data_IF_805779412535
#
_entry.id   IF_805779412535
#
_cell.length_a   1.000
_cell.length_b   1.000
_cell.length_c   1.000
_cell.angle_alpha   90.00
_cell.angle_beta   90.00
_cell.angle_gamma   90.00
#
_symmetry.space_group_name_H-M   'P 1'
#
loop_
_entity.id
_entity.type
_entity.pdbx_description
1 polymer ?
#
# COMPACT_ATOMS: atom_id res chain seq x y z
N UNK A 1 14.62 6.39 6.19
CA UNK A 1 13.91 6.20 7.78
C UNK A 1 12.82 5.91 7.65
N UNK A 2 12.25 4.89 8.41
CA UNK A 2 10.92 4.20 8.19
C UNK A 2 10.43 5.43 9.40
N UNK A 3 9.05 6.00 9.36
CA UNK A 3 9.06 6.59 10.74
C UNK A 3 8.32 5.56 11.58
N UNK A 4 8.71 5.59 12.89
CA UNK A 4 8.15 4.72 13.68
C UNK A 4 6.88 5.03 14.06
N UNK A 5 5.75 3.51 13.26
CA UNK A 5 4.63 3.38 13.64
C UNK A 5 3.71 3.83 14.81
N UNK A 6 4.69 4.15 16.05
CA UNK A 6 4.13 4.76 16.89
C UNK A 6 3.90 5.96 17.03
N UNK A 7 4.03 6.84 16.19
CA UNK A 7 3.29 8.38 16.12
C UNK A 7 1.92 8.23 15.84
N UNK A 8 1.60 7.13 15.03
CA UNK A 8 0.38 7.24 14.05
C UNK A 8 -0.64 6.35 15.39
N UNK A 9 -0.38 5.44 15.97
CA UNK A 9 -1.26 5.41 17.60
C UNK A 9 -1.38 6.41 18.47
N UNK A 10 -0.44 7.31 18.43
CA UNK A 10 -0.66 8.52 19.25
C UNK A 10 -1.82 9.66 18.35
N UNK A 11 -2.04 9.64 16.99
CA UNK A 11 -2.90 10.04 15.89
C UNK A 11 -4.37 9.50 16.40
N UNK A 12 -4.30 8.01 16.72
CA UNK A 12 -5.40 7.29 17.11
C UNK A 12 -5.99 7.89 17.89
N UNK A 13 -5.18 7.22 19.43
CA UNK A 13 -5.76 8.09 20.31
C UNK A 13 -6.28 9.43 20.79
N UNK A 14 -5.74 10.22 19.83
CA UNK A 14 -6.23 11.24 19.50
C UNK A 14 -7.86 11.78 19.36
N UNK A 15 -8.38 10.59 18.61
CA UNK A 15 -9.49 10.65 18.25
C UNK A 15 -10.47 9.78 19.83
N UNK A 16 -9.90 9.93 20.56
CA UNK A 16 -10.63 8.96 21.91
C UNK A 16 -10.70 7.25 22.05
N UNK A 17 -10.09 7.09 20.69
CA UNK A 17 -9.97 5.55 20.64
C UNK A 17 -8.60 5.01 21.39
N UNK A 18 -8.96 3.75 21.94
CA UNK A 18 -7.78 3.49 23.11
C UNK A 18 -6.73 3.17 22.14
N UNK A 19 -6.77 2.06 21.15
CA UNK A 19 -5.45 2.20 19.85
C UNK A 19 -6.43 2.12 18.68
N UNK A 20 -5.58 1.51 17.87
CA UNK A 20 -5.94 1.22 16.32
C UNK A 20 -6.68 -0.07 16.12
N UNK A 21 -6.22 -0.62 17.00
CA UNK A 21 -7.52 -1.91 17.01
C UNK A 21 -8.55 -1.94 16.93
N UNK A 22 -9.00 -1.07 17.96
CA UNK A 22 -10.24 -1.36 19.11
C UNK A 22 -10.90 -0.44 18.02
N UNK A 23 -10.46 1.09 17.15
CA UNK A 23 -11.18 1.91 16.78
C UNK A 23 -11.30 1.11 14.90
N UNK A 24 -10.93 0.28 14.67
CA UNK A 24 -10.91 -0.36 13.90
C UNK A 24 -12.33 -1.63 13.95
N UNK A 25 -11.96 -2.50 15.40
CA UNK A 25 -12.65 -3.30 15.32
C UNK A 25 -14.79 -2.66 15.91
N UNK A 26 -14.30 -1.17 16.39
CA UNK A 26 -15.47 -0.63 16.93
C UNK A 26 -16.28 -0.23 15.44
N UNK A 27 -15.77 0.71 14.82
CA UNK A 27 -15.87 0.61 13.62
C UNK A 27 -16.36 -0.24 12.44
N UNK A 28 -15.73 -1.68 12.42
CA UNK A 28 -16.56 -2.96 11.75
C UNK A 28 -17.83 -2.97 11.96
N UNK A 29 -17.88 -2.97 13.71
CA UNK A 29 -18.93 -3.61 14.18
C UNK A 29 -20.21 -2.08 14.08
N UNK A 30 -19.87 -0.77 14.16
CA UNK A 30 -21.00 0.25 13.81
C UNK A 30 -21.22 -0.01 12.64
N UNK A 31 -20.63 0.05 11.67
CA UNK A 31 -20.81 -0.22 9.89
C UNK A 31 -21.13 -1.47 9.29
N UNK A 32 -20.88 -2.59 9.97
CA UNK A 32 -21.37 -3.62 9.81
C UNK A 32 -20.63 -3.83 8.16
N UNK A 33 -19.24 -3.41 8.57
CA UNK A 33 -17.95 -3.84 7.50
C UNK A 33 -17.25 -5.23 7.80
N UNK A 34 -16.92 -6.21 6.50
CA UNK A 34 -15.73 -6.77 6.92
C UNK A 34 -14.49 -6.58 7.35
N UNK A 35 -14.14 -5.48 6.56
CA UNK A 35 -12.82 -5.18 6.70
C UNK A 35 -12.58 -3.37 7.06
N UNK A 36 -11.77 -2.52 7.49
CA UNK A 36 -11.75 -1.23 7.79
C UNK A 36 -10.14 -0.97 7.41
N UNK A 37 -9.86 -0.27 6.58
CA UNK A 37 -8.18 0.52 6.51
C UNK A 37 -8.46 2.14 7.10
N UNK A 38 -7.00 2.00 8.06
CA UNK A 38 -7.28 3.45 8.07
C UNK A 38 -6.33 4.00 7.25
N UNK A 39 -7.10 5.29 6.78
CA UNK A 39 -6.35 6.00 5.77
C UNK A 39 -5.78 7.69 6.52
N UNK A 40 -4.37 7.54 6.89
CA UNK A 40 -3.58 8.73 7.34
C UNK A 40 -3.35 9.92 6.74
N UNK A 41 -3.64 10.85 6.36
CA UNK A 41 -3.43 11.81 5.13
C UNK A 41 -2.18 13.08 6.89
N UNK A 42 -1.04 13.14 5.83
CA UNK A 42 -0.07 14.14 7.19
C UNK A 42 0.29 15.20 6.53
N UNK A 43 0.04 16.21 6.45
CA UNK A 43 0.04 17.71 6.01
C UNK A 43 1.87 18.01 6.20
N UNK A 44 2.57 17.10 5.65
CA UNK A 44 4.13 17.27 5.98
C UNK A 44 4.54 16.71 4.42
N UNK A 45 6.08 16.64 4.23
CA UNK A 45 6.73 15.89 3.48
C UNK A 45 7.07 14.92 3.71
N UNK A 46 7.39 13.50 3.19
CA UNK A 46 7.95 12.33 3.74
C UNK A 46 7.96 11.68 2.45
N UNK A 47 8.38 10.09 2.85
CA UNK A 47 7.68 8.93 1.68
C UNK A 47 6.72 8.48 2.35
N UNK A 48 5.29 8.38 1.76
CA UNK A 48 4.17 7.46 2.20
C UNK A 48 4.57 6.27 2.24
N UNK A 49 3.61 5.56 2.81
CA UNK A 49 3.67 4.10 3.49
C UNK A 49 2.50 3.17 3.90
N UNK A 50 2.39 2.40 3.56
CA UNK A 50 1.14 1.21 4.01
C UNK A 50 1.96 0.14 5.21
N UNK A 51 1.28 -0.31 6.51
CA UNK A 51 1.55 -1.03 7.30
C UNK A 51 0.34 -1.90 6.98
N UNK A 52 0.50 -3.34 6.08
CA UNK A 52 -0.18 -4.14 6.26
C UNK A 52 -0.42 -5.16 6.84
N UNK A 53 -0.99 -6.23 7.21
CA UNK A 53 -0.70 -7.50 7.67
C UNK A 53 0.05 -8.14 6.46
N UNK A 54 0.98 -9.22 7.67
CA UNK A 54 1.41 -10.60 7.57
C UNK A 54 1.63 -11.19 8.53
N UNK A 55 1.99 -12.59 8.21
CA UNK A 55 2.06 -13.52 8.93
C UNK A 55 3.42 -13.34 9.62
N UNK A 56 3.20 -12.98 11.14
CA UNK A 56 4.17 -12.72 12.13
C UNK A 56 4.03 -11.39 12.74
N UNK A 57 3.29 -10.57 11.80
CA UNK A 57 2.95 -9.35 12.60
C UNK A 57 2.70 -9.07 13.94
N UNK A 58 3.12 -7.99 14.59
CA UNK A 58 3.10 -7.82 16.51
C UNK A 58 1.41 -7.82 16.31
N UNK A 59 0.49 -8.06 17.35
CA UNK A 59 -0.99 -8.17 17.19
C UNK A 59 -1.18 -6.32 17.23
N UNK A 60 -0.16 -5.76 17.81
CA UNK A 60 -0.95 -3.78 17.89
C UNK A 60 -0.57 -3.17 16.62
N UNK A 61 -0.34 -3.93 15.48
CA UNK A 61 -0.17 -3.75 14.22
C UNK A 61 -1.44 -4.37 13.46
N UNK A 62 -2.40 -4.77 13.79
CA UNK A 62 -3.06 -5.55 13.27
C UNK A 62 -3.99 -4.76 12.56
N UNK A 63 -4.25 -3.30 13.52
CA UNK A 63 -5.00 -2.49 12.13
C UNK A 63 -4.37 -1.81 11.48
N UNK A 64 -4.68 -2.31 10.01
CA UNK A 64 -3.80 -1.92 8.47
C UNK A 64 -4.26 -0.36 9.05
N UNK A 65 -3.08 0.39 7.98
CA UNK A 65 -2.83 1.52 7.63
C UNK A 65 -2.30 1.70 6.55
N UNK A 66 -2.64 3.19 6.14
CA UNK A 66 -1.84 3.33 4.96
C UNK A 66 -1.55 5.26 5.40
N UNK A 67 -0.06 5.45 5.57
CA UNK A 67 0.15 6.74 5.59
C UNK A 67 0.61 7.78 4.24
N UNK A 68 -0.27 8.67 3.89
CA UNK A 68 0.38 9.39 2.99
C UNK A 68 0.50 10.90 2.98
N UNK A 69 1.67 11.45 2.71
CA UNK A 69 1.99 12.53 3.12
C UNK A 69 1.61 13.33 1.71
N UNK A 70 1.50 14.51 2.45
CA UNK A 70 0.45 16.15 1.86
C UNK A 70 2.02 16.22 0.54
N UNK A 71 3.62 15.63 0.58
CA UNK A 71 4.54 16.03 -0.48
C UNK A 71 5.63 14.96 -0.59
N UNK A 72 6.09 14.54 -1.51
CA UNK A 72 7.39 13.67 -1.45
C UNK A 72 8.46 14.50 -0.25
N UNK A 73 9.54 13.71 -0.53
CA UNK A 73 10.78 13.99 0.59
C UNK A 73 11.24 15.75 -0.39
N UNK A 74 11.67 15.31 -1.61
CA UNK A 74 11.78 16.09 -2.53
C UNK A 74 10.84 17.79 -2.49
N UNK A 75 9.62 17.64 -1.62
CA UNK A 75 8.98 18.76 -1.37
C UNK A 75 8.06 18.43 -2.74
N UNK A 76 8.13 18.15 -3.86
CA UNK A 76 7.02 17.61 -4.46
C UNK A 76 5.79 17.51 -3.99
N UNK A 77 3.89 18.34 -4.56
CA UNK A 77 3.12 17.75 -4.29
C UNK A 77 2.83 15.90 -4.53
N UNK A 78 2.23 15.87 -3.76
CA UNK A 78 1.64 14.12 -3.73
C UNK A 78 0.49 14.36 -4.63
N UNK A 79 0.49 13.04 -5.82
CA UNK A 79 -0.36 12.98 -7.09
C UNK A 79 -1.59 11.84 -6.20
N UNK A 80 -2.89 12.44 -7.11
CA UNK A 80 -3.45 10.80 -6.48
C UNK A 80 -3.58 9.28 -6.79
N UNK A 81 -2.44 9.30 -8.09
CA UNK A 81 -1.89 7.65 -7.92
C UNK A 81 -0.89 7.47 -6.87
N UNK A 82 -0.56 8.19 -6.01
CA UNK A 82 0.17 7.72 -4.82
C UNK A 82 -0.73 7.19 -3.56
N UNK A 83 -1.91 7.70 -3.50
CA UNK A 83 -2.99 7.16 -2.74
C UNK A 83 -3.30 6.02 -3.18
N UNK A 84 -3.79 6.35 -4.40
CA UNK A 84 -4.20 4.63 -5.04
C UNK A 84 -3.20 3.57 -4.80
N UNK A 85 -1.94 3.58 -5.31
CA UNK A 85 -0.99 2.63 -5.03
C UNK A 85 -1.12 2.37 -3.74
N UNK A 86 -0.80 3.07 -2.47
CA UNK A 86 -0.46 2.90 -1.23
C UNK A 86 -1.95 1.94 -0.82
N UNK A 87 -3.20 2.71 -1.48
CA UNK A 87 -4.46 1.79 -0.96
C UNK A 87 -4.52 0.30 -1.34
N UNK A 88 -4.10 0.25 -2.56
CA UNK A 88 -3.64 -1.32 -3.81
C UNK A 88 -2.74 -2.44 -2.46
N UNK A 89 -1.95 -1.55 -2.07
CA UNK A 89 -0.99 -2.39 -1.10
C UNK A 89 -1.77 -2.91 0.25
N UNK A 90 -2.48 -2.26 0.81
CA UNK A 90 -3.63 -2.60 1.56
C UNK A 90 -4.90 -3.56 1.18
N UNK A 91 -4.31 -4.23 -0.21
CA UNK A 91 -5.54 -5.05 -0.61
C UNK A 91 -4.34 -6.02 -0.71
N UNK A 92 -3.37 -6.41 -0.91
CA UNK A 92 -2.87 -7.03 -0.85
C UNK A 92 -1.45 -7.12 -2.21
N UNK A 93 -1.13 -5.79 -3.46
CA UNK A 93 -0.96 -5.60 -4.21
C UNK A 93 0.79 -5.51 -3.60
N UNK A 94 1.71 -6.12 -4.46
CA UNK A 94 3.02 -6.07 -4.12
C UNK A 94 3.70 -5.26 -4.94
N UNK A 95 4.83 -4.87 -4.48
CA UNK A 95 5.79 -3.63 -5.42
C UNK A 95 6.49 -4.68 -6.42
N UNK A 96 5.80 -3.64 -7.78
CA UNK A 96 6.91 -4.50 -9.38
C UNK A 96 8.40 -3.42 -9.66
N UNK A 97 8.43 -2.34 -8.67
CA UNK A 97 9.88 -1.76 -8.76
C UNK A 97 10.97 -2.60 -7.96
N UNK A 98 10.50 -3.11 -7.46
CA UNK A 98 11.72 -3.57 -5.86
C UNK A 98 11.58 -4.75 -6.16
N UNK A 99 13.22 -5.35 -5.48
CA UNK A 99 14.05 -4.64 -4.58
C UNK A 99 14.75 -3.79 -5.84
N UNK A 100 15.34 -2.56 -5.19
CA UNK A 100 15.64 -1.79 -6.23
C UNK A 100 17.12 -1.93 -6.89
N UNK A 101 17.45 -3.14 -6.68
CA UNK A 101 18.63 -3.46 -7.38
C UNK A 101 18.55 -3.90 -9.17
N UNK A 102 19.06 -3.02 -9.89
CA UNK A 102 19.38 -3.10 -10.95
C UNK A 102 20.06 -4.32 -11.52
N UNK A 103 20.10 -5.25 -10.87
CA UNK A 103 20.02 -6.53 -10.78
C UNK A 103 19.11 -7.45 -10.79
N UNK A 104 18.09 -7.43 -10.42
CA UNK A 104 16.72 -7.95 -10.59
C UNK A 104 16.34 -8.25 -11.25
N UNK A 105 15.90 -9.39 -11.85
CA UNK A 105 15.64 -10.21 -13.70
C UNK A 105 14.09 -9.94 -13.22
N UNK A 106 13.45 -9.61 -12.13
CA UNK A 106 12.01 -9.44 -11.88
C UNK A 106 11.63 -7.98 -12.14
N UNK A 107 12.28 -7.09 -11.62
CA UNK A 107 11.96 -5.51 -11.97
C UNK A 107 12.20 -5.47 -13.29
N UNK A 108 13.51 -6.22 -13.84
CA UNK A 108 13.24 -5.49 -15.61
C UNK A 108 12.20 -6.20 -16.28
N UNK A 109 11.66 -7.76 -15.92
CA UNK A 109 10.56 -7.86 -16.36
C UNK A 109 9.23 -7.36 -15.98
N UNK A 110 9.67 -6.90 -14.69
CA UNK A 110 8.05 -6.13 -14.52
C UNK A 110 8.34 -4.82 -15.46
N UNK A 111 8.93 -4.19 -15.58
CA UNK A 111 9.26 -3.04 -16.53
C UNK A 111 8.30 -3.07 -17.78
N UNK A 112 8.91 -4.40 -18.35
CA UNK A 112 8.83 -5.01 -19.82
C UNK A 112 7.07 -5.49 -19.68
N UNK A 113 7.17 -5.98 -18.69
CA UNK A 113 5.42 -6.31 -18.97
C UNK A 113 4.31 -5.30 -18.38
N UNK A 114 4.61 -4.69 -17.58
CA UNK A 114 3.71 -3.54 -17.01
C UNK A 114 4.29 -2.35 -16.93
N UNK A 115 5.21 -1.51 -17.85
CA UNK A 115 5.24 -0.13 -18.03
C UNK A 115 4.88 0.88 -17.60
N UNK A 116 3.18 0.02 -17.40
CA UNK A 116 2.05 1.84 -16.63
C UNK A 116 1.50 1.66 -15.85
N UNK A 117 1.91 -0.21 -15.07
CA UNK A 117 0.80 -0.42 -14.08
C UNK A 117 1.17 0.81 -12.65
N UNK A 118 0.36 1.00 -12.07
CA UNK A 118 0.20 2.19 -10.61
C UNK A 118 1.66 1.48 -9.41
N UNK A 119 1.50 0.13 -9.43
CA UNK A 119 2.35 -0.59 -8.53
C UNK A 119 3.80 -0.88 -8.93
N UNK A 120 3.94 -0.32 -10.39
CA UNK A 120 5.60 0.04 -11.25
C UNK A 120 5.99 1.32 -11.02
N UNK A 121 5.04 2.27 -11.31
CA UNK A 121 5.29 3.14 -11.17
C UNK A 121 4.33 4.46 -10.92
N UNK A 122 4.44 5.69 -10.43
CA UNK A 122 3.19 6.41 -9.88
C UNK A 122 3.18 7.55 -11.10
N UNK A 123 1.99 8.17 -11.36
CA UNK A 123 2.36 9.49 -12.77
C UNK A 123 1.18 10.55 -11.49
N UNK A 124 1.18 11.52 -11.93
CA UNK A 124 0.28 12.92 -11.97
C UNK A 124 -0.77 12.41 -12.89
N UNK A 125 -0.82 12.02 -13.83
CA UNK A 125 -2.08 11.80 -15.04
C UNK A 125 -2.56 10.26 -14.16
N UNK A 126 -3.40 10.03 -13.38
CA UNK A 126 -4.14 8.48 -13.45
C UNK A 126 -4.37 7.85 -14.33
N UNK A 127 -4.92 9.12 -15.89
CA UNK A 127 -5.53 7.65 -16.45
C UNK A 127 -4.13 7.33 -17.66
N UNK A 128 -2.94 7.50 -17.44
CA UNK A 128 -1.48 6.87 -17.70
C UNK A 128 -1.22 5.55 -17.13
N UNK A 129 -1.68 5.39 -16.45
CA UNK A 129 -1.76 4.20 -15.04
C UNK A 129 -2.98 2.99 -15.51
N UNK A 130 -2.22 1.97 -15.03
CA UNK A 130 -3.22 1.00 -15.18
C UNK A 130 -2.97 -0.15 -13.84
N UNK A 131 -4.18 -0.89 -14.02
CA UNK A 131 -3.35 -2.11 -12.86
C UNK A 131 -3.72 -3.19 -14.02
N UNK A 132 -2.17 -3.79 -13.88
CA UNK A 132 -2.16 -4.68 -14.63
C UNK A 132 -2.61 -6.22 -14.11
N UNK A 133 -2.81 -7.17 -14.77
CA UNK A 133 -3.53 -8.88 -14.79
C UNK A 133 -2.33 -9.22 -13.39
N UNK A 134 -1.26 -9.15 -13.19
CA UNK A 134 -0.42 -9.49 -12.12
C UNK A 134 -1.31 -8.87 -10.51
N UNK A 135 -1.26 -7.40 -10.64
CA UNK A 135 -2.00 -6.68 -9.71
C UNK A 135 -3.36 -6.78 -9.26
N UNK A 136 -3.76 -7.02 -10.43
CA UNK A 136 -5.44 -7.34 -10.62
C UNK A 136 -5.52 -8.93 -9.52
N UNK A 137 -4.97 -10.04 -10.29
CA UNK A 137 -4.85 -10.82 -9.36
C UNK A 137 -4.62 -11.21 -7.99
N UNK A 138 -3.32 -9.94 -7.05
CA UNK A 138 -2.73 -10.11 -6.16
C UNK A 138 -3.75 -9.06 -5.15
N UNK A 139 -4.85 -8.08 -5.54
CA UNK A 139 -5.54 -7.70 -4.70
C UNK A 139 -6.95 -8.40 -5.26
N UNK A 140 -7.07 -9.57 -5.56
CA UNK A 140 -8.47 -10.34 -5.80
C UNK A 140 -9.84 -10.15 -6.84
N UNK A 141 -9.33 -9.47 -7.90
CA UNK A 141 -9.99 -8.40 -8.41
C UNK A 141 -10.18 -9.92 -9.97
N UNK A 142 -9.38 -10.50 -9.75
CA UNK A 142 -9.65 -12.19 -10.87
C UNK A 142 -8.98 -12.97 -10.03
N UNK A 143 -9.45 -14.26 -10.63
CA UNK A 143 -9.29 -15.48 -9.53
C UNK A 143 -8.35 -16.57 -10.58
N UNK A 144 -7.37 -15.94 -11.65
CA UNK A 144 -6.66 -16.36 -12.24
C UNK A 144 -5.26 -15.52 -12.79
N UNK A 145 -4.41 -16.23 -12.53
CA UNK A 145 -2.53 -15.59 -13.18
C UNK A 145 -1.98 -16.95 -13.63
N UNK A 146 -1.55 -16.08 -15.41
CA UNK A 146 -1.14 -17.14 -15.86
C UNK A 146 0.47 -17.58 -15.44
N UNK A 147 0.76 -18.10 -15.84
CA UNK A 147 1.89 -19.33 -15.27
C UNK A 147 3.41 -18.32 -15.27
N UNK A 148 3.57 -17.79 -16.47
CA UNK A 148 4.74 -16.72 -16.52
C UNK A 148 4.19 -15.35 -16.13
N UNK A 149 3.73 -14.86 -15.19
CA UNK A 149 3.18 -13.90 -14.20
C UNK A 149 3.75 -14.77 -12.81
N UNK A 150 3.67 -16.20 -12.52
CA UNK A 150 4.02 -16.45 -11.21
C UNK A 150 5.81 -15.89 -10.69
N UNK A 151 6.35 -15.99 -11.69
CA UNK A 151 7.84 -15.21 -11.65
C UNK A 151 7.88 -14.16 -11.22
N UNK A 152 6.98 -13.29 -10.93
CA UNK A 152 6.84 -11.92 -10.44
C UNK A 152 6.38 -12.06 -8.75
N UNK A 153 6.26 -13.36 -8.47
CA UNK A 153 5.20 -13.39 -6.92
C UNK A 153 7.27 -13.43 -6.32
N UNK A 154 7.16 -12.68 -4.68
CA UNK A 154 7.62 -12.31 -4.07
C UNK A 154 8.25 -13.60 -3.31
N UNK A 155 9.58 -14.09 -3.43
CA UNK A 155 9.95 -15.94 -2.66
C UNK A 155 9.84 -14.85 -1.27
N UNK A 156 8.54 -15.82 -0.63
CA UNK A 156 8.69 -14.90 1.14
C UNK A 156 10.04 -15.16 1.69
#
# INVERSE_FOLDING_TARGET
MFADPIWTERLVRSTGAADANHLVADLKRHHKADGVLLVIHANKAAASYNLTFYAGVHPVYAAERIVCFSRYPDQTPICAASYAHEILHAFGAGELYFPFDRTDERAKRARQLFPNDIMFRVDRNLDALNIGPWTAYRIGWTDHLDADLRALEDNG
#
